data_IF_416112380644
#
_entry.id   IF_416112380644
#
_cell.length_a   1.000
_cell.length_b   1.000
_cell.length_c   1.000
_cell.angle_alpha   90.00
_cell.angle_beta   90.00
_cell.angle_gamma   90.00
#
_symmetry.space_group_name_H-M   'P 1'
#
loop_
_entity.id
_entity.type
_entity.pdbx_description
1 polymer ?
#
# COMPACT_ATOMS: atom_id res chain seq x y z
N UNK A 1 -15.54 -0.67 -5.65
CA UNK A 1 -14.14 -0.96 -4.93
C UNK A 1 -13.74 -0.14 -5.17
N UNK A 2 -13.48 1.60 -4.67
CA UNK A 2 -12.62 2.76 -5.31
C UNK A 2 -13.28 3.34 -6.18
N UNK A 3 -13.16 4.63 -6.27
CA UNK A 3 -13.72 5.73 -6.57
C UNK A 3 -13.01 6.64 -7.32
N UNK A 4 -13.41 7.42 -8.55
CA UNK A 4 -13.07 8.96 -9.05
C UNK A 4 -13.75 9.71 -8.58
N UNK A 5 -12.97 10.38 -7.22
CA UNK A 5 -13.41 12.20 -7.43
C UNK A 5 -12.60 13.25 -7.16
N UNK A 6 -12.77 13.90 -7.84
CA UNK A 6 -11.90 14.81 -8.05
C UNK A 6 -11.21 14.89 -8.67
N UNK A 7 -11.09 14.07 -10.18
CA UNK A 7 -9.84 13.47 -10.96
C UNK A 7 -8.71 12.56 -10.06
N UNK A 8 -9.15 12.32 -9.31
CA UNK A 8 -8.22 10.97 -8.46
C UNK A 8 -8.94 10.00 -8.07
N UNK A 9 -8.53 8.91 -8.85
CA UNK A 9 -8.80 7.63 -7.63
C UNK A 9 -8.71 7.21 -6.55
N UNK A 10 -9.40 7.41 -5.59
CA UNK A 10 -9.64 7.18 -4.23
C UNK A 10 -9.97 5.70 -3.92
N UNK A 11 -9.09 4.99 -2.92
CA UNK A 11 -9.79 4.02 -2.60
C UNK A 11 -8.72 2.75 -3.54
N UNK A 12 -9.49 1.69 -4.01
CA UNK A 12 -9.01 0.06 -4.99
C UNK A 12 -7.34 -0.41 -4.46
N UNK A 13 -7.79 -1.07 -3.68
CA UNK A 13 -6.80 -1.65 -2.83
C UNK A 13 -6.95 -2.95 -2.39
N UNK A 14 -8.09 -3.62 -2.96
CA UNK A 14 -8.07 -4.89 -3.49
C UNK A 14 -8.00 -5.98 -4.42
N UNK A 15 -6.55 -6.89 -4.61
CA UNK A 15 -6.43 -7.38 -5.48
C UNK A 15 -7.71 -8.16 -6.43
N UNK A 16 -8.00 -8.55 -5.93
CA UNK A 16 -9.31 -9.43 -6.89
C UNK A 16 -9.78 -8.49 -7.98
N UNK A 17 -10.52 -6.93 -7.48
CA UNK A 17 -10.98 -5.98 -7.58
C UNK A 17 -10.09 -5.28 -8.93
N UNK A 18 -8.34 -5.50 -8.43
CA UNK A 18 -7.37 -4.86 -9.09
C UNK A 18 -7.43 -6.25 -10.73
N UNK A 19 -7.48 -7.07 -10.36
CA UNK A 19 -7.80 -8.08 -11.13
C UNK A 19 -8.59 -8.38 -12.40
N UNK A 20 -9.86 -7.73 -11.75
CA UNK A 20 -11.15 -7.59 -13.00
C UNK A 20 -10.96 -6.24 -13.45
N UNK A 21 -10.73 -5.01 -12.93
CA UNK A 21 -10.84 -4.05 -13.87
C UNK A 21 -9.79 -3.86 -14.65
N UNK A 22 -8.45 -5.13 -15.01
CA UNK A 22 -7.11 -5.11 -15.63
C UNK A 22 -7.89 -5.63 -16.99
N UNK A 23 -8.36 -7.17 -15.74
CA UNK A 23 -9.27 -7.66 -17.64
C UNK A 23 -10.08 -7.28 -18.12
N UNK A 24 -11.00 -6.45 -17.82
CA UNK A 24 -11.59 -5.25 -18.56
C UNK A 24 -11.02 -4.44 -19.26
N UNK A 25 -9.52 -4.21 -19.29
CA UNK A 25 -9.17 -2.97 -19.87
C UNK A 25 -8.96 -1.66 -19.26
N UNK A 26 -9.66 -1.69 -18.43
CA UNK A 26 -10.20 -0.51 -17.73
C UNK A 26 -9.00 0.38 -16.72
N UNK A 27 -7.71 -0.72 -16.65
CA UNK A 27 -6.96 -0.31 -15.61
C UNK A 27 -5.49 -0.77 -15.90
N UNK A 28 -4.54 0.34 -16.34
CA UNK A 28 -3.60 -0.01 -16.63
C UNK A 28 -2.13 0.18 -15.34
N UNK A 29 -1.57 -0.30 -15.59
CA UNK A 29 -0.26 -0.85 -14.63
C UNK A 29 0.94 0.32 -15.07
N UNK A 30 1.21 1.43 -14.56
CA UNK A 30 2.26 1.85 -14.51
C UNK A 30 3.70 1.69 -13.93
N UNK A 31 3.64 0.80 -12.92
CA UNK A 31 4.87 0.10 -12.25
C UNK A 31 4.53 -0.08 -10.68
N UNK A 32 5.70 -1.13 -10.32
CA UNK A 32 6.40 -1.22 -9.01
C UNK A 32 6.46 0.15 -8.13
N UNK A 33 6.48 0.20 -7.00
CA UNK A 33 7.52 0.70 -6.32
C UNK A 33 7.78 0.08 -4.86
N UNK A 34 9.38 0.12 -4.97
CA UNK A 34 9.75 -0.07 -4.56
C UNK A 34 9.64 -0.23 -2.72
N UNK A 35 9.78 -0.75 -1.92
CA UNK A 35 9.45 -0.18 -0.87
C UNK A 35 10.82 0.15 -0.01
N UNK A 36 10.53 1.16 1.08
CA UNK A 36 11.48 2.10 1.52
C UNK A 36 13.09 1.24 2.08
N UNK A 37 12.08 0.10 2.74
CA UNK A 37 12.89 -0.53 3.33
C UNK A 37 14.03 -1.36 2.90
N UNK A 38 15.09 -0.80 2.33
CA UNK A 38 16.29 -1.38 1.62
C UNK A 38 17.59 -2.42 2.94
N UNK A 39 17.02 -3.75 2.36
CA UNK A 39 18.24 -4.37 3.05
C UNK A 39 17.63 -5.13 4.59
N UNK A 40 16.37 -5.18 4.80
CA UNK A 40 15.66 -5.54 5.95
C UNK A 40 14.69 -6.63 5.21
N UNK A 41 15.16 -7.94 4.92
CA UNK A 41 14.76 -8.92 4.55
C UNK A 41 13.76 -9.65 4.37
N UNK A 42 12.78 -8.58 3.62
CA UNK A 42 11.26 -8.49 3.16
C UNK A 42 11.48 -8.70 1.26
N UNK A 43 13.06 -9.04 0.78
CA UNK A 43 13.16 -9.13 0.38
C UNK A 43 14.41 -10.22 -0.66
N UNK A 44 14.44 -11.14 1.11
CA UNK A 44 14.61 -12.61 0.82
C UNK A 44 14.23 -13.62 0.12
N UNK A 45 13.10 -13.17 -0.12
CA UNK A 45 11.55 -14.19 -1.24
C UNK A 45 11.63 -13.10 -2.05
N UNK A 46 11.72 -13.61 -3.50
CA UNK A 46 11.64 -12.74 -4.67
C UNK A 46 10.74 -11.97 -4.72
N UNK A 47 10.75 -10.86 -6.05
CA UNK A 47 9.87 -9.76 -6.20
C UNK A 47 8.00 -10.90 -6.08
N UNK A 48 8.20 -11.84 -6.66
CA UNK A 48 7.30 -13.31 -6.83
C UNK A 48 6.16 -13.39 -5.46
N UNK A 49 7.29 -13.23 -4.56
CA UNK A 49 6.29 -14.22 -3.05
C UNK A 49 6.24 -12.73 -2.32
N UNK A 50 6.08 -11.53 -2.71
CA UNK A 50 5.86 -10.32 -1.91
C UNK A 50 4.26 -10.11 -1.70
N UNK A 51 3.66 -9.93 -0.85
CA UNK A 51 2.44 -10.26 -0.49
C UNK A 51 1.13 -8.90 0.05
N UNK A 52 2.36 -7.99 -0.28
CA UNK A 52 1.95 -6.57 0.67
C UNK A 52 2.99 -5.74 -0.79
N UNK A 53 2.64 -5.22 -1.89
CA UNK A 53 2.68 -4.31 -3.14
C UNK A 53 2.20 -2.92 -2.85
N UNK A 54 3.43 -2.57 -3.73
CA UNK A 54 2.60 -0.93 -3.68
C UNK A 54 2.69 -0.42 -5.04
N UNK A 55 1.91 -0.26 -5.70
CA UNK A 55 1.71 0.06 -7.09
C UNK A 55 1.17 1.60 -7.77
N UNK A 56 1.57 2.20 -8.53
CA UNK A 56 0.82 3.03 -9.66
C UNK A 56 0.34 2.46 -10.67
N UNK A 57 -0.78 3.24 -11.43
CA UNK A 57 -1.52 2.92 -12.04
C UNK A 57 -2.45 3.82 -12.55
N UNK A 58 -2.89 3.75 -13.60
CA UNK A 58 -4.12 4.25 -14.14
C UNK A 58 -5.39 3.43 -14.29
N UNK A 59 -6.99 4.04 -13.76
CA UNK A 59 -7.83 3.51 -13.81
C UNK A 59 -8.76 4.88 -14.26
N UNK A 60 -9.73 3.79 -15.49
CA UNK A 60 -10.58 5.03 -16.43
C UNK A 60 -9.82 6.25 -17.14
N UNK A 61 -8.53 6.39 -17.09
CA UNK A 61 -8.11 8.05 -17.77
C UNK A 61 -7.17 8.57 -16.46
N UNK A 62 -7.36 8.13 -15.52
CA UNK A 62 -7.33 9.06 -13.88
C UNK A 62 -6.14 7.90 -13.54
N UNK A 63 -4.97 8.72 -13.08
CA UNK A 63 -3.82 8.38 -12.44
C UNK A 63 -3.66 8.19 -11.25
N UNK A 64 -3.47 7.17 -10.51
CA UNK A 64 -3.25 6.31 -8.68
C UNK A 64 -1.71 7.05 -8.70
N UNK A 65 -0.99 7.65 -8.29
CA UNK A 65 0.21 7.88 -7.78
C UNK A 65 0.68 6.52 -6.86
N UNK A 66 -0.07 6.22 -5.92
CA UNK A 66 0.35 5.44 -4.99
C UNK A 66 -1.02 4.41 -4.41
N UNK A 67 -1.13 3.16 -4.78
CA UNK A 67 -2.16 2.14 -3.90
C UNK A 67 -1.24 1.33 -3.44
N UNK A 68 -1.30 0.47 -2.38
CA UNK A 68 -0.82 -0.65 -1.33
C UNK A 68 -2.05 -1.41 -1.40
N UNK A 69 -1.99 -2.64 -1.79
CA UNK A 69 -2.84 -3.72 -1.55
C UNK A 69 -1.69 -5.13 -1.06
N UNK A 70 -2.76 -5.79 -0.72
CA UNK A 70 -2.42 -7.37 -0.19
C UNK A 70 -2.30 -8.07 -1.22
N UNK A 71 -1.92 -9.16 -1.58
CA UNK A 71 -1.75 -9.64 -2.93
C UNK A 71 -1.76 -11.54 -2.36
N UNK A 72 -2.69 -11.95 -3.28
CA UNK A 72 -2.86 -13.58 -2.82
C UNK A 72 -3.57 -13.36 -1.32
N UNK A 73 -4.37 -12.42 -0.74
CA UNK A 73 -5.01 -12.93 0.56
C UNK A 73 -6.65 -13.29 0.09
N UNK A 74 -6.90 -13.91 0.90
CA UNK A 74 -8.24 -14.61 0.60
C UNK A 74 -8.91 -13.40 1.05
N UNK A 75 -10.40 -13.10 0.60
CA UNK A 75 -11.22 -11.73 1.09
C UNK A 75 -12.07 -11.60 2.31
N UNK A 76 -11.83 -13.23 2.88
CA UNK A 76 -12.22 -13.46 4.57
C UNK A 76 -11.08 -12.97 5.20
N UNK A 77 -10.04 -13.01 4.92
CA UNK A 77 -8.62 -12.53 5.79
C UNK A 77 -8.57 -10.94 5.58
N UNK A 78 -9.27 -10.12 4.34
CA UNK A 78 -9.09 -8.73 4.43
C UNK A 78 -10.11 -8.29 5.23
N UNK A 79 -11.44 -8.71 5.50
CA UNK A 79 -12.57 -8.66 5.75
C UNK A 79 -12.66 -8.86 7.13
N UNK A 80 -11.69 -9.72 8.24
CA UNK A 80 -11.90 -10.12 9.22
C UNK A 80 -10.88 -8.74 9.48
N UNK A 81 -9.78 -8.59 9.40
CA UNK A 81 -8.63 -7.77 9.51
C UNK A 81 -9.05 -6.06 9.66
N UNK A 82 -9.93 -6.14 8.57
CA UNK A 82 -11.14 -4.96 8.50
C UNK A 82 -12.35 -4.44 9.32
N UNK A 83 -12.35 -5.26 9.69
CA UNK A 83 -13.69 -5.43 10.78
C UNK A 83 -13.47 -5.13 12.16
N UNK A 84 -11.79 -5.83 12.43
CA UNK A 84 -11.28 -6.19 13.67
C UNK A 84 -10.84 -4.73 13.87
N UNK A 85 -9.91 -4.21 12.94
CA UNK A 85 -9.31 -2.76 12.81
C UNK A 85 -9.96 -1.39 12.98
N UNK A 86 -11.51 -1.49 12.24
CA UNK A 86 -12.67 -0.79 12.76
C UNK A 86 -13.36 -0.77 14.13
N UNK A 87 -13.53 -1.62 14.14
CA UNK A 87 -14.25 -2.06 15.95
C UNK A 87 -13.41 -1.13 17.02
N UNK A 88 -12.41 -1.60 16.95
CA UNK A 88 -11.54 -1.89 18.14
C UNK A 88 -10.92 -0.59 17.95
N UNK A 89 -9.57 -0.17 16.58
CA UNK A 89 -8.63 0.66 16.48
C UNK A 89 -9.13 2.24 16.06
N UNK A 90 -7.96 2.93 16.17
CA UNK A 90 -7.89 3.89 16.12
C UNK A 90 -7.91 4.59 14.33
N UNK A 91 -7.53 5.42 14.30
CA UNK A 91 -7.53 6.09 12.57
C UNK A 91 -6.79 5.20 11.60
N UNK A 92 -5.62 5.24 12.45
CA UNK A 92 -3.88 4.61 12.07
C UNK A 92 -3.48 3.43 13.02
N UNK A 93 -3.22 2.23 12.51
CA UNK A 93 -3.11 1.00 13.19
C UNK A 93 -2.02 0.35 12.51
N UNK A 94 -0.91 0.61 13.66
CA UNK A 94 0.04 0.32 13.13
C UNK A 94 0.12 -1.62 13.37
N UNK A 95 0.58 -2.59 12.42
CA UNK A 95 0.64 -3.92 12.21
C UNK A 95 1.74 -4.69 12.42
N UNK A 96 2.22 -6.32 12.36
CA UNK A 96 2.95 -6.65 11.98
C UNK A 96 2.71 -7.76 11.49
N UNK A 97 1.93 -8.16 9.94
CA UNK A 97 1.66 -9.77 9.60
C UNK A 97 2.71 -10.12 8.89
N UNK A 98 3.24 -11.28 10.01
CA UNK A 98 4.49 -12.09 9.27
C UNK A 98 5.71 -11.33 8.93
N UNK A 99 6.37 -10.73 8.25
CA UNK A 99 7.55 -10.45 7.76
C UNK A 99 7.21 -8.70 7.51
N UNK A 100 5.87 -8.63 7.22
CA UNK A 100 5.21 -7.39 6.81
C UNK A 100 5.20 -6.38 7.84
N UNK A 101 5.21 -5.04 8.67
CA UNK A 101 5.21 -4.17 9.50
C UNK A 101 4.19 -3.19 8.03
N UNK A 102 3.15 -3.07 8.39
CA UNK A 102 1.67 -2.75 7.90
C UNK A 102 1.25 -1.61 8.32
N UNK A 103 0.52 -0.61 7.72
CA UNK A 103 -0.06 0.40 8.27
C UNK A 103 -1.63 0.12 7.93
N UNK A 104 -2.33 0.50 8.81
CA UNK A 104 -3.75 -0.12 8.14
C UNK A 104 -3.98 1.51 8.93
N UNK A 105 -5.02 2.01 7.32
CA UNK A 105 -5.70 3.19 7.52
C UNK A 105 -6.99 3.08 7.88
N UNK A 106 -7.99 3.65 8.43
CA UNK A 106 -9.46 3.65 9.02
C UNK A 106 -10.32 4.94 8.37
N UNK A 107 -10.69 5.29 7.61
CA UNK A 107 -11.33 6.38 7.86
C UNK A 107 -12.90 6.01 8.01
N UNK A 108 -13.15 6.83 9.35
CA UNK A 108 -15.06 6.28 9.56
C UNK A 108 -15.57 7.87 9.12
N UNK A 109 -16.86 7.60 8.71
CA UNK A 109 -18.02 8.65 8.45
C UNK A 109 -18.38 8.91 9.81
N UNK A 110 -19.01 10.05 9.86
CA UNK A 110 -19.63 11.00 10.95
C UNK A 110 -20.57 10.08 11.66
N UNK A 111 -21.02 9.14 11.12
CA UNK A 111 -22.02 8.02 11.63
C UNK A 111 -21.40 6.94 12.10
N UNK A 112 -20.06 6.73 12.71
CA UNK A 112 -19.51 5.88 13.02
C UNK A 112 -18.99 4.62 11.84
N UNK A 113 -19.77 4.42 10.32
CA UNK A 113 -19.56 3.63 9.58
C UNK A 113 -18.50 3.33 8.70
N UNK A 114 -17.85 2.22 8.26
CA UNK A 114 -16.63 2.40 7.76
C UNK A 114 -16.78 3.51 5.99
N UNK A 115 -16.21 4.35 6.27
CA UNK A 115 -16.07 5.17 5.02
C UNK A 115 -14.86 4.54 3.65
N UNK A 116 -13.73 4.34 4.46
CA UNK A 116 -12.70 3.29 4.02
C UNK A 116 -11.56 3.12 4.52
N UNK A 117 -11.09 1.60 4.23
CA UNK A 117 -10.18 1.07 4.96
C UNK A 117 -9.33 0.20 4.43
N UNK A 118 -8.00 0.77 4.43
CA UNK A 118 -7.00 0.05 3.35
C UNK A 118 -5.13 0.02 4.21
N UNK A 119 -4.18 -0.91 3.93
CA UNK A 119 -3.27 -0.76 4.27
C UNK A 119 -2.55 -0.40 3.43
N UNK A 120 -1.40 0.47 4.08
CA UNK A 120 0.24 1.33 3.13
C UNK A 120 1.34 0.39 3.86
N UNK A 121 2.20 0.68 3.56
CA UNK A 121 3.59 0.45 3.96
C UNK A 121 3.76 1.07 5.19
N UNK A 122 4.00 0.26 6.13
CA UNK A 122 4.71 0.71 8.10
C UNK A 122 5.93 1.72 8.00
N UNK A 123 5.72 2.32 8.85
CA UNK A 123 6.21 3.40 9.06
C UNK A 123 7.86 2.72 9.31
N UNK A 124 9.09 3.60 8.57
CA UNK A 124 10.48 3.30 9.39
C UNK A 124 10.67 3.25 10.32
N UNK A 125 11.52 2.45 11.09
CA UNK A 125 12.40 2.38 12.11
C UNK A 125 13.00 3.71 11.84
N UNK A 126 14.16 4.14 13.17
CA UNK A 126 15.01 5.09 12.67
C UNK A 126 15.93 4.59 12.10
N UNK A 127 16.35 3.25 12.90
CA UNK A 127 18.12 3.20 11.56
C UNK A 127 17.28 2.72 10.78
N UNK A 128 16.12 2.73 9.87
CA UNK A 128 15.92 2.34 8.47
C UNK A 128 16.38 3.50 7.69
N UNK A 129 15.60 4.39 8.62
CA UNK A 129 15.11 5.75 8.31
C UNK A 129 16.76 6.42 7.86
N UNK A 130 17.58 6.50 9.09
CA UNK A 130 18.67 7.12 8.94
C UNK A 130 19.30 6.42 7.52
N UNK A 131 19.74 4.99 7.50
CA UNK A 131 20.17 4.22 6.41
C UNK A 131 19.55 4.53 5.20
N UNK A 132 18.33 5.35 5.12
CA UNK A 132 17.83 5.67 3.45
C UNK A 132 18.08 6.98 3.61
N UNK A 133 18.24 7.77 4.47
CA UNK A 133 19.02 9.34 4.50
C UNK A 133 20.31 9.29 4.05
N UNK A 134 21.14 8.78 4.79
CA UNK A 134 23.30 8.49 4.22
C UNK A 134 22.60 7.99 2.92
N UNK A 135 21.94 6.96 2.38
CA UNK A 135 21.74 6.61 0.76
C UNK A 135 21.94 8.03 0.19
N UNK A 136 20.76 8.19 0.17
CA UNK A 136 20.48 9.47 -0.29
C UNK A 136 21.13 10.65 -0.44
N UNK A 137 21.86 11.22 0.94
CA UNK A 137 23.26 12.28 0.91
C UNK A 137 24.65 11.50 0.04
N UNK A 138 24.48 10.14 -0.21
CA UNK A 138 25.94 9.77 -0.77
C UNK A 138 25.09 10.00 -2.45
N UNK A 139 24.15 9.53 -2.99
CA UNK A 139 23.55 9.55 -4.35
C UNK A 139 23.60 11.31 -5.10
N UNK A 140 23.74 12.09 -3.61
CA UNK A 140 23.44 13.28 -4.36
C UNK A 140 24.84 13.80 -4.51
N UNK A 141 26.06 13.29 -3.79
CA UNK A 141 27.32 13.55 -3.65
C UNK A 141 28.11 13.27 -5.04
N UNK A 142 27.56 11.80 -5.51
CA UNK A 142 28.13 11.33 -6.36
C UNK A 142 27.50 11.93 -7.72
N UNK A 143 26.07 12.72 -7.78
CA UNK A 143 25.28 13.78 -9.08
C UNK A 143 25.89 14.95 -9.26
N UNK A 144 26.68 15.31 -8.15
CA UNK A 144 27.30 17.44 -8.07
C UNK A 144 28.91 17.18 -8.47
N UNK A 145 29.59 16.26 -9.30
CA UNK A 145 31.00 16.11 -9.70
C UNK A 145 30.44 15.65 -11.26
#
# INVERSE_FOLDING_TARGET
VGEIREGAVIGMHNWIQLFHEEKSGKFDYAGYIKPKRRGNNSLKCGLDEEQLITIQFEWNGYLKAKGTSFIGTSPEFELALFTICHLFGPEEIELTLGSYPVLIKNHKLKNGSIGSIYPEEGRLTEDEAATRIQSQVRRKQYKGN
#
